data_IF_557851739585
#
_entry.id   IF_557851739585
#
_cell.length_a   1.000
_cell.length_b   1.000
_cell.length_c   1.000
_cell.angle_alpha   90.00
_cell.angle_beta   90.00
_cell.angle_gamma   90.00
#
_symmetry.space_group_name_H-M   'P 1'
#
loop_
_entity.id
_entity.type
_entity.pdbx_description
1 polymer ?
#
# COMPACT_ATOMS: atom_id res chain seq x y z
N UNK A 1 19.42 -33.09 -19.74
CA UNK A 1 19.57 -32.79 -18.93
C UNK A 1 19.15 -31.20 -19.00
N UNK A 2 18.27 -30.61 -17.79
CA UNK A 2 17.35 -29.74 -17.94
C UNK A 2 17.85 -27.97 -17.89
N UNK A 3 17.97 -27.66 -18.70
CA UNK A 3 18.05 -25.53 -18.48
C UNK A 3 16.65 -25.68 -17.33
N UNK A 4 17.63 -24.91 -16.60
CA UNK A 4 16.97 -24.52 -15.12
C UNK A 4 16.37 -22.97 -15.97
N UNK A 5 15.11 -22.66 -16.51
CA UNK A 5 14.62 -21.30 -16.66
C UNK A 5 15.00 -20.15 -15.56
N UNK A 6 15.62 -19.47 -15.55
CA UNK A 6 15.42 -18.41 -14.66
C UNK A 6 14.99 -17.48 -14.86
N UNK A 7 13.38 -17.61 -14.74
CA UNK A 7 12.58 -16.44 -14.81
C UNK A 7 12.73 -15.32 -14.09
N UNK A 8 13.55 -14.11 -15.10
CA UNK A 8 13.42 -12.98 -13.89
C UNK A 8 12.20 -12.71 -12.64
N UNK A 9 12.46 -12.55 -11.68
CA UNK A 9 11.02 -12.35 -11.14
C UNK A 9 10.99 -10.36 -11.78
N UNK A 10 10.14 -10.35 -12.73
CA UNK A 10 9.71 -9.21 -12.85
C UNK A 10 8.97 -8.48 -11.92
N UNK A 11 9.47 -8.30 -11.33
CA UNK A 11 9.20 -7.21 -9.88
C UNK A 11 8.09 -6.07 -10.27
N UNK A 12 7.01 -6.84 -10.44
CA UNK A 12 5.85 -5.74 -10.47
C UNK A 12 6.62 -3.80 -10.45
N UNK A 13 6.01 -3.38 -11.82
CA UNK A 13 6.65 -1.71 -11.66
C UNK A 13 5.38 -0.77 -10.47
N UNK A 14 6.05 -0.11 -9.93
CA UNK A 14 5.49 0.22 -8.86
C UNK A 14 4.09 0.98 -9.43
N UNK A 15 3.32 1.29 -8.39
CA UNK A 15 1.90 1.59 -8.76
C UNK A 15 2.12 3.44 -9.46
N UNK A 16 3.13 3.94 -8.86
CA UNK A 16 3.39 5.88 -8.97
C UNK A 16 3.90 5.77 -10.41
N UNK A 17 4.79 4.57 -10.84
CA UNK A 17 5.42 4.63 -12.18
C UNK A 17 4.38 3.96 -13.10
N UNK A 18 3.04 4.14 -13.04
CA UNK A 18 1.93 4.05 -14.03
C UNK A 18 1.73 5.08 -14.73
N UNK A 19 1.43 5.19 -16.31
CA UNK A 19 0.78 6.43 -16.64
C UNK A 19 -0.43 6.91 -16.31
N UNK A 20 -1.13 5.85 -15.79
CA UNK A 20 -2.63 6.08 -15.51
C UNK A 20 -2.45 5.86 -13.91
N UNK A 21 -1.31 6.29 -12.85
CA UNK A 21 -1.57 6.52 -11.75
C UNK A 21 -2.02 8.53 -11.53
N UNK A 22 -3.53 8.50 -11.41
CA UNK A 22 -4.72 9.52 -11.74
C UNK A 22 -5.63 9.47 -10.50
N UNK A 23 -5.85 10.21 -10.37
CA UNK A 23 -7.49 10.45 -9.70
C UNK A 23 -7.96 8.96 -9.34
N UNK A 24 -9.33 8.50 -9.40
CA UNK A 24 -9.22 7.08 -8.39
C UNK A 24 -8.45 6.26 -8.93
N UNK A 25 -7.86 6.05 -9.79
CA UNK A 25 -7.09 4.70 -10.19
C UNK A 25 -5.74 4.84 -9.55
N UNK A 26 -5.24 5.76 -9.09
CA UNK A 26 -4.47 5.70 -8.26
C UNK A 26 -4.07 5.31 -6.70
N UNK A 27 -5.69 5.18 -6.16
CA UNK A 27 -5.63 4.86 -4.52
C UNK A 27 -5.68 3.32 -4.83
N UNK A 28 -6.27 2.67 -5.97
CA UNK A 28 -5.87 1.06 -6.52
C UNK A 28 -4.27 1.14 -6.48
N UNK A 29 -3.31 1.49 -6.93
CA UNK A 29 -1.95 1.58 -7.41
C UNK A 29 -1.53 1.71 -5.88
N UNK A 30 -2.20 2.67 -5.22
CA UNK A 30 -1.83 3.15 -3.89
C UNK A 30 -2.11 1.85 -2.80
N UNK A 31 -3.20 1.13 -2.99
CA UNK A 31 -3.29 -0.05 -2.31
C UNK A 31 -1.88 -1.02 -2.30
N UNK A 32 -1.95 -1.57 -3.67
CA UNK A 32 -0.82 -2.06 -3.88
C UNK A 32 0.61 -2.22 -3.57
N UNK A 33 1.19 -0.59 -3.75
CA UNK A 33 2.21 -0.27 -3.07
C UNK A 33 2.51 0.05 -1.96
N UNK A 34 1.15 0.45 -0.98
CA UNK A 34 1.50 0.30 0.49
C UNK A 34 1.27 -1.03 1.05
N UNK A 35 0.69 -2.01 0.49
CA UNK A 35 0.79 -3.40 1.10
C UNK A 35 2.57 -4.03 0.56
N UNK A 36 2.77 -3.95 -0.21
CA UNK A 36 4.14 -4.22 -0.69
C UNK A 36 5.34 -3.22 -0.37
N UNK A 37 5.24 -2.13 0.36
CA UNK A 37 5.68 -1.54 1.25
C UNK A 37 5.85 -2.33 2.43
N UNK A 38 4.95 -2.28 3.34
CA UNK A 38 4.67 -2.99 4.49
C UNK A 38 5.25 -4.57 4.40
N UNK A 39 5.24 -5.31 3.55
CA UNK A 39 5.65 -6.36 3.28
C UNK A 39 7.68 -6.62 2.88
N UNK A 40 8.08 -5.56 2.66
CA UNK A 40 9.28 -5.11 2.26
C UNK A 40 10.12 -5.06 3.66
N UNK A 41 9.60 -4.48 4.47
CA UNK A 41 9.60 -3.80 5.82
C UNK A 41 9.95 -4.68 6.87
N UNK A 42 8.32 -5.64 6.79
CA UNK A 42 7.81 -6.12 8.19
C UNK A 42 8.03 -7.57 7.50
N UNK A 43 8.61 -8.22 6.63
CA UNK A 43 7.99 -9.65 6.37
C UNK A 43 9.85 -10.67 6.97
N UNK A 44 10.53 -9.47 6.82
CA UNK A 44 11.96 -10.20 7.40
C UNK A 44 12.44 -9.91 8.58
N UNK A 45 12.61 -10.90 9.57
CA UNK A 45 12.76 -10.60 10.94
C UNK A 45 11.30 -10.25 12.03
N UNK A 46 12.14 -10.36 13.24
CA UNK A 46 10.90 -9.85 14.35
C UNK A 46 10.31 -8.27 14.48
N UNK A 47 8.99 -8.46 14.31
CA UNK A 47 8.45 -7.08 14.33
C UNK A 47 8.61 -6.22 15.66
N UNK A 48 9.25 -5.73 15.66
CA UNK A 48 9.67 -4.65 16.99
C UNK A 48 9.85 -3.35 16.22
N UNK A 49 9.94 -2.35 17.27
CA UNK A 49 9.41 -1.00 17.59
C UNK A 49 10.06 -0.33 16.25
N UNK A 50 11.45 -0.84 16.48
CA UNK A 50 12.81 -0.40 14.84
C UNK A 50 12.20 -0.36 13.76
N UNK A 51 11.65 -1.86 13.31
CA UNK A 51 11.04 -2.49 11.80
C UNK A 51 9.73 -1.82 11.68
N UNK A 52 9.42 -1.37 12.87
CA UNK A 52 7.91 -0.31 12.75
C UNK A 52 8.03 1.00 12.42
N UNK A 53 8.74 1.73 13.05
CA UNK A 53 9.39 3.35 12.64
C UNK A 53 10.10 2.93 11.36
N UNK A 54 10.75 1.95 10.36
CA UNK A 54 11.16 1.93 9.27
C UNK A 54 9.94 1.77 8.44
N UNK A 55 9.10 0.94 8.67
CA UNK A 55 8.08 0.74 7.96
C UNK A 55 6.96 2.33 7.49
N UNK A 56 6.71 2.53 9.13
CA UNK A 56 6.57 4.01 8.97
C UNK A 56 6.90 5.09 8.10
N UNK A 57 8.26 5.08 8.00
CA UNK A 57 8.92 6.20 6.92
C UNK A 57 8.86 5.77 5.63
N UNK A 58 8.65 4.25 5.53
CA UNK A 58 8.59 4.20 4.05
C UNK A 58 7.38 4.34 3.46
N UNK A 59 6.10 4.28 4.42
CA UNK A 59 4.77 4.31 4.00
C UNK A 59 4.60 5.87 3.59
N UNK A 60 5.27 6.52 4.73
CA UNK A 60 5.08 7.77 4.92
C UNK A 60 5.85 8.87 3.39
N UNK A 61 7.34 8.24 3.25
CA UNK A 61 7.69 8.50 2.06
C UNK A 61 7.19 8.09 0.63
N UNK A 62 5.82 6.82 0.59
CA UNK A 62 5.39 6.57 -0.12
C UNK A 62 3.73 7.31 -0.64
N UNK A 63 3.33 7.99 0.34
CA UNK A 63 2.36 8.91 0.31
C UNK A 63 3.39 10.23 -0.17
N UNK A 64 3.83 10.68 0.47
CA UNK A 64 4.91 11.81 -0.25
C UNK A 64 4.64 11.77 -1.71
N UNK A 65 5.14 10.41 -2.18
CA UNK A 65 6.12 10.20 -3.79
C UNK A 65 4.58 10.38 -4.53
N UNK A 66 3.79 9.98 -4.42
CA UNK A 66 1.99 10.29 -4.48
C UNK A 66 1.60 11.61 -4.75
N UNK A 67 1.80 12.47 -3.45
CA UNK A 67 1.60 13.82 -3.21
C UNK A 67 2.66 14.68 -4.55
N UNK A 68 3.89 13.93 -5.04
CA UNK A 68 4.83 15.24 -5.98
C UNK A 68 4.62 14.55 -6.97
N UNK A 69 4.58 13.35 -7.59
CA UNK A 69 3.35 13.17 -8.74
C UNK A 69 2.08 13.87 -9.12
N UNK A 70 1.50 14.15 -8.18
CA UNK A 70 0.23 14.56 -8.15
C UNK A 70 -0.65 13.70 -9.06
N UNK A 71 -0.79 12.47 -8.22
CA UNK A 71 -1.37 11.27 -8.36
C UNK A 71 -2.92 11.05 -7.66
N UNK A 72 -3.27 12.25 -6.91
CA UNK A 72 -4.41 12.63 -6.67
C UNK A 72 -3.92 13.66 -5.16
N UNK A 73 -3.90 15.03 -5.78
CA UNK A 73 -3.41 16.00 -4.66
C UNK A 73 -4.35 15.94 -3.37
N UNK A 74 -5.46 16.33 -4.05
CA UNK A 74 -6.91 16.40 -3.19
C UNK A 74 -6.95 14.84 -2.05
N UNK A 75 -6.95 14.09 -2.77
CA UNK A 75 -6.81 13.11 -1.50
C UNK A 75 -5.72 12.77 -0.96
N UNK A 76 -4.42 12.71 -1.24
CA UNK A 76 -3.42 12.82 -0.76
C UNK A 76 -2.92 13.60 0.19
N UNK A 77 -3.18 15.02 -0.24
CA UNK A 77 -2.57 15.80 0.51
C UNK A 77 -2.99 16.29 2.03
N UNK A 78 -1.82 16.49 2.83
CA UNK A 78 -2.29 16.23 4.53
C UNK A 78 -2.98 15.15 5.04
N UNK A 79 -3.13 13.99 4.08
CA UNK A 79 -3.52 12.82 5.11
C UNK A 79 -2.29 11.99 5.25
N UNK A 80 -2.09 10.73 6.22
CA UNK A 80 -0.94 10.00 6.89
C UNK A 80 -1.89 8.90 7.33
N UNK A 81 -0.73 7.72 6.97
CA UNK A 81 -1.18 6.26 7.19
C UNK A 81 -0.10 6.45 8.64
N UNK A 82 -0.78 5.60 9.48
CA UNK A 82 0.07 5.15 10.82
C UNK A 82 0.34 3.78 11.06
N UNK A 83 1.02 3.25 10.76
CA UNK A 83 1.06 1.46 11.54
C UNK A 83 1.03 1.75 12.90
N UNK A 84 0.67 0.74 13.27
CA UNK A 84 0.55 0.26 14.46
C UNK A 84 0.72 -1.45 14.52
N UNK A 85 1.79 -1.26 15.84
CA UNK A 85 2.27 -3.05 16.00
C UNK A 85 0.55 -2.95 17.27
N UNK A 86 0.44 -4.40 16.73
CA UNK A 86 -1.21 -4.61 17.86
C UNK A 86 -0.74 -5.93 18.60
N UNK A 87 -1.02 -6.20 19.40
CA UNK A 87 -0.52 -7.56 20.08
C UNK A 87 -1.66 -8.57 20.03
N UNK A 88 -0.95 -9.66 19.13
CA UNK A 88 -1.84 -10.58 19.11
C UNK A 88 -3.36 -11.25 19.89
N UNK A 89 -4.42 -11.35 19.25
CA UNK A 89 -5.33 -11.78 20.21
C UNK A 89 -5.31 -13.23 20.30
N UNK A 90 -4.61 -13.39 22.05
CA UNK A 90 -4.57 -14.54 22.42
C UNK A 90 -3.09 -14.86 23.17
N UNK A 91 -3.00 -15.63 23.92
CA UNK A 91 -1.54 -15.81 24.57
C UNK A 91 -0.90 -16.61 23.45
N UNK A 92 0.36 -15.90 23.42
CA UNK A 92 0.91 -16.36 22.03
C UNK A 92 1.00 -16.17 20.35
N UNK A 93 -0.33 -15.36 19.96
CA UNK A 93 -0.27 -14.44 19.08
C UNK A 93 0.94 -13.66 18.46
N UNK A 94 1.14 -14.03 17.03
CA UNK A 94 1.96 -12.86 16.90
C UNK A 94 1.82 -11.56 16.70
N UNK A 95 2.61 -10.53 16.89
CA UNK A 95 2.31 -9.44 17.01
C UNK A 95 1.27 -8.77 15.35
N UNK A 96 0.29 -8.35 15.27
CA UNK A 96 0.30 -7.89 13.65
C UNK A 96 0.25 -6.53 13.69
N UNK A 97 -0.01 -6.01 12.23
CA UNK A 97 0.16 -4.64 12.44
C UNK A 97 -1.03 -4.20 11.61
N UNK A 98 -1.41 -3.42 12.25
CA UNK A 98 -3.23 -2.41 11.78
C UNK A 98 -2.41 -1.15 11.06
N UNK A 99 -2.96 -0.83 9.90
CA UNK A 99 -3.01 0.17 9.19
C UNK A 99 -4.21 1.56 9.52
N UNK A 100 -3.81 2.65 10.69
CA UNK A 100 -4.77 3.88 10.48
C UNK A 100 -4.63 4.58 9.82
N UNK A 101 -5.92 5.27 8.87
CA UNK A 101 -5.42 6.10 7.80
C UNK A 101 -6.65 7.29 8.23
N UNK A 102 -6.30 8.14 8.57
CA UNK A 102 -7.39 9.29 8.02
C UNK A 102 -8.85 9.24 7.50
N UNK A 103 -9.87 9.32 8.03
CA UNK A 103 -11.34 8.94 7.63
C UNK A 103 -11.30 9.36 6.36
N UNK A 104 -10.95 10.54 5.69
CA UNK A 104 -11.12 11.13 4.48
C UNK A 104 -10.29 10.32 3.49
N UNK A 105 -9.50 9.62 4.23
CA UNK A 105 -8.12 8.71 3.13
C UNK A 105 -9.13 7.23 2.38
N UNK A 106 -9.59 6.66 3.98
CA UNK A 106 -10.23 5.59 3.86
C UNK A 106 -11.48 5.95 2.62
N UNK A 107 -12.47 7.08 3.15
CA UNK A 107 -13.69 7.51 2.53
C UNK A 107 -13.43 7.45 1.10
N UNK A 108 -12.12 7.43 0.66
CA UNK A 108 -11.64 7.77 -1.54
C UNK A 108 -11.32 6.83 -1.24
N UNK A 109 -10.66 6.01 -0.98
CA UNK A 109 -10.30 4.32 -0.93
C UNK A 109 -11.86 3.57 -1.30
N UNK A 110 -12.24 3.55 -0.59
CA UNK A 110 -13.64 2.96 -0.58
C UNK A 110 -14.56 3.30 -1.75
N UNK A 111 -14.31 4.62 -1.97
CA UNK A 111 -15.40 4.75 -2.98
C UNK A 111 -14.38 4.75 -4.32
N UNK A 112 -13.25 4.83 -4.76
CA UNK A 112 -12.55 4.36 -5.80
C UNK A 112 -12.38 2.67 -6.39
N UNK A 113 -12.18 2.13 -4.85
CA UNK A 113 -13.01 0.41 -5.12
C UNK A 113 -14.34 0.45 -5.88
N UNK A 114 -15.06 1.36 -5.73
CA UNK A 114 -16.62 0.73 -5.79
C UNK A 114 -16.95 1.41 -6.81
N UNK A 115 -16.02 2.69 -7.62
CA UNK A 115 -16.22 3.14 -8.66
C UNK A 115 -15.61 2.07 -9.44
N UNK A 116 -14.77 1.22 -9.56
CA UNK A 116 -13.71 0.26 -10.20
C UNK A 116 -14.71 -1.09 -10.48
N UNK A 117 -15.40 -1.31 -9.42
CA UNK A 117 -16.22 -2.29 -9.25
C UNK A 117 -17.43 -2.21 -10.21
N UNK A 118 -18.12 -0.89 -10.33
CA UNK A 118 -19.18 -0.89 -10.96
C UNK A 118 -18.55 -0.78 -12.66
N UNK A 119 -17.38 -0.02 -12.91
CA UNK A 119 -16.82 0.16 -14.47
C UNK A 119 -16.90 -1.32 -14.95
N UNK A 120 -16.30 -2.26 -13.70
CA UNK A 120 -15.75 -3.69 -14.48
C UNK A 120 -17.46 -4.86 -14.43
N UNK A 121 -18.23 -3.93 -13.92
CA UNK A 121 -19.80 -4.49 -14.08
C UNK A 121 -20.23 -4.30 -15.51
N UNK A 122 -20.15 -2.78 -15.80
CA UNK A 122 -20.94 -2.43 -16.90
C UNK A 122 -20.32 -2.85 -18.48
N UNK A 123 -19.05 -3.21 -17.92
CA UNK A 123 -17.95 -3.60 -19.69
C UNK A 123 -18.67 -4.88 -19.73
N UNK A 124 -19.21 -6.09 -19.18
CA UNK A 124 -20.01 -7.45 -19.21
C UNK A 124 -21.39 -6.56 -20.14
#
# INVERSE_FOLDING_TARGET
MTTADSTPVSQEPWGYTHPQCRGSTAFLFFTSDLARTVNEHLAHGPLDDAALQRAQQAVDALVQRYIDIQAAPAAFAGQRIRLRLEAGQGAGAAPQVALEMSPDLEDQIIEAQRLAHQQAATRH
#
